data_IF_992107090076
#
_entry.id   IF_992107090076
#
_cell.length_a   1.000
_cell.length_b   1.000
_cell.length_c   1.000
_cell.angle_alpha   90.00
_cell.angle_beta   90.00
_cell.angle_gamma   90.00
#
_symmetry.space_group_name_H-M   'P 1'
#
loop_
_entity.id
_entity.type
_entity.pdbx_description
1 polymer ?
#
# COMPACT_ATOMS: atom_id res chain seq x y z
N UNK A 1 -14.57 11.28 -0.95
CA UNK A 1 -14.27 11.93 -0.05
C UNK A 1 -13.11 11.17 0.39
N UNK A 2 -11.81 12.42 1.00
CA UNK A 2 -10.45 11.88 0.88
C UNK A 2 -10.08 11.84 1.88
N UNK A 3 -9.59 10.43 2.26
CA UNK A 3 -9.66 9.58 3.44
C UNK A 3 -8.19 10.27 4.30
N UNK A 4 -8.82 10.91 5.57
CA UNK A 4 -7.47 11.10 6.26
C UNK A 4 -7.46 10.23 7.70
N UNK A 5 -5.90 10.27 7.85
CA UNK A 5 -5.60 9.27 9.13
C UNK A 5 -5.85 9.93 9.95
N UNK A 6 -6.85 9.29 11.19
CA UNK A 6 -7.45 9.72 12.58
C UNK A 6 -6.19 10.34 13.19
N UNK A 7 -5.10 9.37 13.63
CA UNK A 7 -4.06 9.87 14.35
C UNK A 7 -3.40 10.70 13.89
N UNK A 8 -2.70 11.31 12.88
CA UNK A 8 -1.77 12.02 12.60
C UNK A 8 -2.47 13.62 11.72
N UNK A 9 -3.69 13.25 11.26
CA UNK A 9 -4.03 13.93 10.31
C UNK A 9 -3.54 14.19 8.27
N UNK A 10 -3.04 13.14 8.37
CA UNK A 10 -2.54 13.30 6.84
C UNK A 10 -2.79 12.59 5.96
N UNK A 11 -3.28 12.75 4.70
CA UNK A 11 -3.95 12.52 3.54
C UNK A 11 -3.42 11.36 3.31
N UNK A 12 -4.76 9.79 3.61
CA UNK A 12 -4.50 8.63 2.95
C UNK A 12 -4.12 8.20 1.64
N UNK A 13 -4.64 9.19 0.96
CA UNK A 13 -4.43 8.85 -0.96
C UNK A 13 -3.18 9.90 -1.17
N UNK A 14 -2.23 9.06 -1.12
CA UNK A 14 -0.66 9.47 -1.32
C UNK A 14 -0.08 8.10 -2.43
N UNK A 15 0.73 8.19 -2.72
CA UNK A 15 1.41 7.32 -4.06
C UNK A 15 2.17 5.98 -3.20
N UNK A 16 2.66 6.49 -2.10
CA UNK A 16 3.11 5.33 -1.13
C UNK A 16 2.01 4.21 -0.94
N UNK A 17 0.52 4.86 -0.72
CA UNK A 17 -0.40 3.99 -0.20
C UNK A 17 -1.23 3.27 -1.73
N UNK A 18 -0.59 3.45 -3.06
CA UNK A 18 -1.47 3.38 -3.90
C UNK A 18 -0.76 1.92 -4.63
N UNK A 19 -1.63 0.69 -5.16
CA UNK A 19 -1.39 0.01 -5.83
C UNK A 19 -0.41 -0.50 -6.79
N UNK A 20 -0.10 1.06 -7.83
CA UNK A 20 0.69 1.03 -8.04
C UNK A 20 1.84 1.59 -8.37
N UNK A 21 2.13 2.03 -7.20
CA UNK A 21 3.28 2.71 -6.40
C UNK A 21 4.82 1.65 -6.49
N UNK A 22 5.57 1.62 -7.22
CA UNK A 22 6.70 0.97 -7.26
C UNK A 22 7.98 1.58 -7.35
N UNK A 23 9.03 1.70 -6.50
CA UNK A 23 9.81 2.44 -6.13
C UNK A 23 11.09 2.09 -6.87
N UNK A 24 11.16 0.78 -7.64
CA UNK A 24 12.51 0.41 -8.82
C UNK A 24 11.88 1.07 -10.15
N UNK A 25 10.97 1.60 -10.10
CA UNK A 25 10.59 2.55 -11.09
C UNK A 25 11.12 4.13 -10.94
N UNK A 26 11.67 4.53 -12.50
CA UNK A 26 11.89 5.63 -12.30
C UNK A 26 11.18 6.59 -12.00
N UNK A 27 10.11 6.39 -12.71
CA UNK A 27 8.86 7.60 -12.68
C UNK A 27 7.62 6.96 -11.15
N UNK A 28 8.52 5.87 -10.64
CA UNK A 28 7.66 5.52 -9.45
C UNK A 28 6.47 4.96 -9.56
N UNK A 29 5.47 4.86 -10.64
CA UNK A 29 4.60 4.43 -11.12
C UNK A 29 4.16 3.45 -11.87
N UNK A 30 3.35 2.26 -12.06
CA UNK A 30 3.76 1.64 -12.94
C UNK A 30 2.44 2.12 -14.23
N UNK A 31 1.24 2.49 -13.65
CA UNK A 31 0.40 3.19 -14.86
C UNK A 31 1.20 3.81 -16.02
N UNK A 32 0.85 3.93 -17.49
CA UNK A 32 1.61 4.92 -18.73
C UNK A 32 1.36 6.06 -18.48
N UNK A 33 1.70 6.95 -18.86
CA UNK A 33 1.25 8.35 -18.69
C UNK A 33 0.81 9.26 -17.81
N UNK A 34 1.50 8.57 -16.52
CA UNK A 34 1.15 9.49 -15.09
C UNK A 34 2.78 9.99 -15.26
N UNK A 35 2.50 11.38 -14.70
CA UNK A 35 4.18 12.15 -14.02
C UNK A 35 4.62 11.62 -12.70
N UNK A 36 5.95 11.64 -12.60
CA UNK A 36 6.47 11.82 -11.14
C UNK A 36 6.13 13.26 -10.78
N UNK A 37 5.34 13.45 -9.42
CA UNK A 37 5.36 14.15 -8.68
C UNK A 37 6.28 14.19 -7.59
N UNK A 38 7.44 15.44 -7.46
CA UNK A 38 8.40 15.69 -6.67
C UNK A 38 7.86 16.49 -5.10
N UNK A 39 6.69 16.96 -5.10
CA UNK A 39 6.04 17.48 -3.99
C UNK A 39 5.55 16.94 -3.33
N UNK A 40 6.11 16.86 -1.80
CA UNK A 40 5.17 15.82 -0.69
C UNK A 40 4.66 16.67 0.03
N UNK A 41 4.19 18.14 -0.51
CA UNK A 41 3.50 19.24 0.14
C UNK A 41 2.13 19.31 -0.41
N UNK A 42 1.95 18.53 -1.72
CA UNK A 42 0.33 18.62 -1.88
C UNK A 42 -0.20 17.28 -1.93
N UNK A 43 -1.93 17.22 -1.76
CA UNK A 43 -2.22 16.27 -1.97
C UNK A 43 -1.96 15.76 -3.70
N UNK A 44 -1.65 14.62 -3.64
CA UNK A 44 -1.45 13.78 -5.35
C UNK A 44 -2.69 13.57 -5.49
N UNK A 45 -3.35 14.30 -6.07
CA UNK A 45 -4.09 13.99 -6.82
C UNK A 45 -3.82 13.13 -8.33
N UNK A 46 -4.94 11.77 -8.56
CA UNK A 46 -4.60 10.92 -9.57
C UNK A 46 -5.58 10.38 -9.63
N UNK A 47 -6.34 10.21 -10.62
CA UNK A 47 -7.20 9.36 -11.45
C UNK A 47 -7.26 7.89 -10.96
N UNK A 48 -6.13 7.54 -11.39
CA UNK A 48 -5.25 5.75 -11.51
C UNK A 48 -5.36 5.50 -10.10
N UNK A 49 -5.61 6.62 -8.68
CA UNK A 49 -5.46 5.39 -7.63
C UNK A 49 -6.26 4.82 -7.13
N UNK A 50 -5.22 3.59 -6.29
CA UNK A 50 -6.19 2.57 -6.19
C UNK A 50 -5.19 2.39 -4.61
N UNK A 51 -5.94 2.19 -3.59
CA UNK A 51 -5.76 1.88 -2.61
C UNK A 51 -4.83 0.55 -2.59
N UNK A 52 -3.94 0.41 -1.66
CA UNK A 52 -3.24 -0.69 -1.46
C UNK A 52 -3.18 -1.48 -0.17
N UNK A 53 -4.05 -3.17 -0.69
CA UNK A 53 -4.14 -3.84 0.77
C UNK A 53 -2.91 -4.29 1.58
N UNK A 54 -1.81 -3.98 0.83
CA UNK A 54 -0.24 -4.60 1.52
C UNK A 54 -0.44 -4.76 2.99
N UNK A 55 -0.80 -3.75 3.51
CA UNK A 55 -0.83 -4.06 5.36
C UNK A 55 -1.98 -5.26 5.61
N UNK A 56 -3.10 -5.01 5.45
CA UNK A 56 -3.84 -6.29 5.21
C UNK A 56 -3.22 -7.87 4.95
N UNK A 57 -2.94 -7.40 3.63
CA UNK A 57 -2.61 -8.67 3.19
C UNK A 57 -1.21 -9.27 3.77
N UNK A 58 -0.43 -8.54 4.30
CA UNK A 58 1.26 -9.02 5.28
C UNK A 58 1.25 -9.06 6.64
N UNK A 59 -1.12 -8.54 6.99
CA UNK A 59 -1.37 -9.66 8.36
C UNK A 59 -1.83 -10.86 8.28
N UNK A 60 -2.71 -10.92 7.21
CA UNK A 60 -3.22 -12.41 6.75
C UNK A 60 -2.00 -13.21 6.58
N UNK A 61 -0.76 -13.04 5.85
CA UNK A 61 -0.08 -13.96 5.92
C UNK A 61 1.15 -14.38 7.10
N UNK A 62 0.78 -13.27 7.93
CA UNK A 62 1.57 -13.63 9.20
C UNK A 62 0.76 -14.71 9.82
N UNK A 63 -0.52 -14.29 9.77
CA UNK A 63 -1.94 -14.94 10.55
C UNK A 63 -1.77 -16.08 10.02
N UNK A 64 -1.56 -16.49 8.43
CA UNK A 64 -1.23 -18.05 7.89
C UNK A 64 -0.45 -18.97 8.39
N UNK A 65 0.96 -17.74 8.32
CA UNK A 65 1.53 -18.85 8.65
C UNK A 65 2.39 -19.19 9.80
N UNK A 66 1.44 -18.69 10.83
CA UNK A 66 1.11 -19.03 12.45
C UNK A 66 0.01 -19.72 12.92
N UNK A 67 -0.70 -20.11 12.18
CA UNK A 67 -1.52 -21.54 11.90
C UNK A 67 -1.10 -22.60 11.14
N UNK A 68 0.02 -22.69 10.41
CA UNK A 68 0.70 -23.76 9.55
C UNK A 68 1.25 -23.99 10.00
N UNK A 69 2.42 -23.24 10.84
CA UNK A 69 3.31 -23.57 11.80
C UNK A 69 2.69 -24.31 13.11
N UNK A 70 1.61 -23.36 13.86
CA UNK A 70 0.73 -24.70 14.88
C UNK A 70 0.55 -25.88 14.53
N UNK A 71 -0.13 -26.07 13.14
CA UNK A 71 -0.23 -27.02 12.76
C UNK A 71 0.69 -28.52 12.45
N UNK A 72 1.80 -27.96 11.93
CA UNK A 72 2.71 -28.76 12.26
C UNK A 72 3.35 -29.08 13.03
N UNK A 73 3.25 -28.92 13.97
CA UNK A 73 3.72 -29.31 15.94
C UNK A 73 2.95 -30.69 15.93
N UNK A 74 1.49 -30.65 15.66
CA UNK A 74 1.18 -31.82 16.22
C UNK A 74 1.06 -32.61 14.44
N UNK A 75 1.44 -32.73 13.33
CA UNK A 75 1.10 -33.75 12.36
C UNK A 75 2.52 -34.43 12.60
N UNK A 76 2.37 -35.91 13.02
CA UNK A 76 3.43 -36.45 13.41
C UNK A 76 3.70 -37.34 11.91
#
# INVERSE_FOLDING_TARGET
MREVCEGCGKTLHCCNNCHHFDHELSRQCTLDGTFWEGSREAQNYCEGFAMTDSVRKAAEEKVSKAENAFHSLWEK
#
